data_IF_228720095974
#
_entry.id   IF_228720095974
#
_cell.length_a   1.000
_cell.length_b   1.000
_cell.length_c   1.000
_cell.angle_alpha   90.00
_cell.angle_beta   90.00
_cell.angle_gamma   90.00
#
_symmetry.space_group_name_H-M   'P 1'
#
loop_
_entity.id
_entity.type
_entity.pdbx_description
1 polymer ?
#
# COMPACT_ATOMS: atom_id res chain seq x y z
N UNK A 1 20.56 3.08 19.79
CA UNK A 1 19.91 3.20 18.61
C UNK A 1 18.56 2.66 19.05
N UNK A 2 17.61 3.00 19.43
CA UNK A 2 16.60 2.69 19.61
C UNK A 2 15.71 2.58 18.38
N UNK A 3 15.72 1.92 16.90
CA UNK A 3 15.25 2.05 15.82
C UNK A 3 13.90 1.34 16.57
N UNK A 4 12.86 2.42 16.42
CA UNK A 4 11.26 2.47 16.91
C UNK A 4 10.67 1.87 15.97
N UNK A 5 10.60 0.65 17.20
CA UNK A 5 9.85 -0.65 16.23
C UNK A 5 8.37 -0.25 15.92
N UNK A 6 7.81 0.98 16.21
CA UNK A 6 6.58 1.24 15.64
C UNK A 6 6.60 1.59 14.17
N UNK A 7 7.78 2.06 13.73
CA UNK A 7 7.66 2.40 12.05
C UNK A 7 7.90 1.50 11.63
N UNK A 8 8.68 0.43 11.92
CA UNK A 8 8.68 -1.40 10.98
C UNK A 8 7.73 -1.68 11.04
N UNK A 9 6.42 -1.51 11.90
CA UNK A 9 5.50 -2.10 11.86
C UNK A 9 4.29 -1.39 10.92
N UNK A 10 4.37 -0.64 10.92
CA UNK A 10 3.72 0.31 9.78
C UNK A 10 3.78 -0.16 8.43
N UNK A 11 4.98 -0.34 8.32
CA UNK A 11 5.69 -0.56 6.46
C UNK A 11 5.59 -2.13 6.66
N UNK A 12 5.29 -2.82 7.62
CA UNK A 12 5.04 -4.35 7.20
C UNK A 12 4.44 -4.73 6.39
N UNK A 13 4.64 -5.88 5.19
CA UNK A 13 3.53 -5.80 4.51
C UNK A 13 2.14 -6.89 4.87
N UNK A 14 2.32 -6.63 6.25
CA UNK A 14 0.92 -7.58 7.00
C UNK A 14 0.24 -6.30 7.56
N UNK A 15 0.50 -5.49 7.54
CA UNK A 15 -0.17 -4.19 8.17
C UNK A 15 -1.10 -3.88 7.02
N UNK A 16 -2.27 -4.06 6.61
CA UNK A 16 -2.93 -3.02 5.96
C UNK A 16 -3.85 -2.88 6.30
N UNK A 17 -3.86 -2.79 7.79
CA UNK A 17 -4.78 -1.65 8.71
C UNK A 17 -4.64 -0.12 8.22
N UNK A 18 -2.73 -0.08 8.64
CA UNK A 18 -2.55 1.43 8.83
C UNK A 18 -2.23 1.97 7.34
N UNK A 19 -1.99 1.10 6.69
CA UNK A 19 -2.22 1.54 4.83
C UNK A 19 -3.47 1.96 4.66
N UNK A 20 -4.77 1.44 5.26
CA UNK A 20 -5.90 2.23 4.85
C UNK A 20 -6.71 3.17 5.77
N UNK A 21 -5.61 3.73 6.41
CA UNK A 21 -6.43 4.73 7.67
C UNK A 21 -6.43 6.21 6.86
N UNK A 22 -5.58 6.08 6.12
CA UNK A 22 -5.89 8.13 5.54
C UNK A 22 -4.85 7.61 4.05
N UNK A 23 -5.64 8.48 2.70
CA UNK A 23 -4.75 8.53 2.25
C UNK A 23 -3.42 8.69 2.30
N UNK A 24 -2.72 9.59 2.88
CA UNK A 24 -1.57 9.86 2.87
C UNK A 24 -0.61 8.46 3.09
N UNK A 25 -1.44 7.65 4.33
CA UNK A 25 -0.45 6.58 4.56
C UNK A 25 -0.17 5.32 2.95
N UNK A 26 -1.87 5.16 2.78
CA UNK A 26 -1.96 4.52 1.10
C UNK A 26 -0.44 5.45 0.47
N UNK A 27 -0.57 6.20 0.13
CA UNK A 27 0.80 6.92 -1.16
C UNK A 27 2.02 6.49 -0.15
N UNK A 28 2.17 6.65 0.92
CA UNK A 28 3.53 6.31 1.33
C UNK A 28 3.41 4.74 1.69
N UNK A 29 2.48 4.17 1.56
CA UNK A 29 2.75 2.35 1.41
C UNK A 29 3.20 2.31 -0.01
N UNK A 30 2.28 2.28 -0.60
CA UNK A 30 2.70 2.20 -2.27
C UNK A 30 4.30 3.05 -2.87
N UNK A 31 4.69 3.70 -1.92
CA UNK A 31 6.10 4.18 -2.15
C UNK A 31 7.27 3.15 -1.48
N UNK A 32 6.52 2.56 -0.30
CA UNK A 32 7.70 1.33 0.18
C UNK A 32 7.21 0.19 -0.02
N UNK A 33 6.17 -0.18 -0.63
CA UNK A 33 5.83 -1.45 -0.78
C UNK A 33 6.02 -1.74 -2.74
N UNK A 34 7.23 -0.96 -2.96
CA UNK A 34 7.64 -1.04 -5.12
C UNK A 34 7.43 -2.63 -4.95
N UNK A 35 8.22 -3.53 -5.05
CA UNK A 35 8.67 -4.62 -5.42
C UNK A 35 7.52 -5.75 -5.21
N UNK A 36 6.52 -5.40 -4.16
CA UNK A 36 5.15 -6.36 -4.01
C UNK A 36 4.27 -6.12 -4.88
N UNK A 37 3.60 -7.19 -5.06
CA UNK A 37 2.57 -7.60 -5.41
C UNK A 37 0.83 -6.84 -5.27
N UNK A 38 -0.18 -6.46 -5.80
CA UNK A 38 -1.98 -6.18 -5.39
C UNK A 38 -2.23 -7.12 -5.52
N UNK A 39 -2.69 -8.12 -4.49
CA UNK A 39 -3.48 -9.44 -4.20
C UNK A 39 -2.55 -10.46 -3.44
N UNK A 40 -1.28 -9.63 -3.09
CA UNK A 40 -0.02 -10.86 -2.38
C UNK A 40 0.45 -10.05 -1.37
N UNK A 41 0.96 -8.67 -1.33
CA UNK A 41 0.80 -8.13 -0.15
C UNK A 41 0.04 -7.33 0.59
N UNK A 42 -0.36 -7.76 1.50
CA UNK A 42 -1.81 -6.94 2.78
C UNK A 42 -1.83 -5.74 2.61
N UNK A 43 -0.61 -5.16 2.87
CA UNK A 43 -0.41 -3.46 2.69
C UNK A 43 -0.60 -2.63 1.86
N UNK A 44 0.35 -3.19 0.37
CA UNK A 44 0.14 -2.60 -0.67
C UNK A 44 -1.44 -2.62 -1.35
N UNK A 45 -1.95 -4.11 -1.08
CA UNK A 45 -3.44 -4.39 -1.57
C UNK A 45 -4.59 -3.47 -0.99
N UNK A 46 -4.57 -3.28 0.56
CA UNK A 46 -5.18 -2.18 1.46
C UNK A 46 -5.15 -0.97 0.46
N UNK A 47 -3.63 -0.25 0.59
CA UNK A 47 -3.81 0.83 0.23
C UNK A 47 -3.99 1.56 -1.51
N UNK A 48 -3.85 0.24 -2.44
CA UNK A 48 -4.26 0.67 -3.35
C UNK A 48 -5.92 0.45 -3.80
N UNK A 49 -6.67 -0.62 -3.13
CA UNK A 49 -8.11 -0.58 -2.66
C UNK A 49 -8.36 0.75 -2.39
N UNK A 50 -8.12 1.22 -1.20
CA UNK A 50 -8.40 2.63 -0.80
C UNK A 50 -8.16 4.21 -1.64
N UNK A 51 -7.04 3.88 -2.78
CA UNK A 51 -6.68 5.15 -3.07
C UNK A 51 -7.40 4.61 -5.05
N UNK A 52 -8.18 3.88 -4.94
CA UNK A 52 -8.85 3.53 -6.24
C UNK A 52 -10.08 4.32 -5.63
N UNK A 53 -10.80 3.73 -4.82
CA UNK A 53 -12.47 4.29 -3.60
C UNK A 53 -12.11 5.38 -4.22
N UNK A 54 -10.80 6.64 -3.68
CA UNK A 54 -11.04 7.40 -3.32
C UNK A 54 -10.55 8.23 -5.26
N UNK A 55 -10.48 7.41 -6.12
CA UNK A 55 -10.45 8.07 -7.50
C UNK A 55 -8.96 8.51 -7.61
N UNK A 56 -7.93 8.26 -6.90
CA UNK A 56 -6.49 8.80 -6.86
C UNK A 56 -5.86 7.74 -7.25
N UNK A 57 -5.94 6.50 -8.11
CA UNK A 57 -5.45 5.72 -8.58
C UNK A 57 -6.36 4.76 -9.58
N UNK A 58 -6.30 5.20 -11.14
CA UNK A 58 -6.71 4.76 -12.06
C UNK A 58 -5.91 3.81 -12.44
N UNK A 59 -6.56 2.18 -12.68
CA UNK A 59 -5.83 0.91 -12.65
C UNK A 59 -5.66 1.22 -14.37
N UNK A 60 -3.82 0.92 -14.53
CA UNK A 60 -3.76 0.70 -15.61
C UNK A 60 -4.35 -0.37 -17.24
N UNK A 61 -5.85 0.50 -17.34
CA UNK A 61 -6.44 -0.93 -18.28
C UNK A 61 -6.60 -1.17 -19.28
N UNK A 62 -5.37 -0.31 -20.33
CA UNK A 62 -4.30 -0.80 -21.60
C UNK A 62 -3.55 -1.56 -21.15
N UNK A 63 -2.68 -1.72 -19.96
CA UNK A 63 -1.82 -3.13 -19.81
C UNK A 63 -2.75 -3.95 -19.81
N UNK A 64 -2.98 -4.79 -20.75
CA UNK A 64 -3.56 -6.45 -20.56
C UNK A 64 -2.14 -6.76 -20.34
N UNK A 65 -2.92 -7.92 -19.26
CA UNK A 65 -2.08 -9.53 -18.86
C UNK A 65 -1.75 -9.92 -19.74
N UNK A 66 -0.33 -10.18 -19.95
CA UNK A 66 0.73 -11.19 -21.03
C UNK A 66 0.93 -11.92 -19.92
#
# INVERSE_FOLDING_TARGET
MTWDSALFDRIACNNGLWAATSVANAHHTMQVHLDCMVGECRAKTAAYRLLTEEGLLVPDSGRAKQ
#
